data_IF_070839898786
#
_entry.id   IF_070839898786
#
_cell.length_a   1.000
_cell.length_b   1.000
_cell.length_c   1.000
_cell.angle_alpha   90.00
_cell.angle_beta   90.00
_cell.angle_gamma   90.00
#
_symmetry.space_group_name_H-M   'P 1'
#
loop_
_entity.id
_entity.type
_entity.pdbx_description
1 polymer ?
#
# COMPACT_ATOMS: atom_id res chain seq x y z
N UNK A 1 -0.80 7.45 13.60
CA UNK A 1 0.56 7.52 13.26
C UNK A 1 0.93 6.44 12.21
N UNK A 2 2.20 7.28 11.74
CA UNK A 2 2.70 7.08 10.36
C UNK A 2 3.32 5.32 10.86
N UNK A 3 3.39 4.50 9.52
CA UNK A 3 3.81 3.44 9.25
C UNK A 3 5.07 3.27 9.35
N UNK A 4 5.96 2.36 10.16
CA UNK A 4 7.27 2.30 10.41
C UNK A 4 7.99 0.64 10.45
N UNK A 5 9.03 0.32 10.30
CA UNK A 5 9.61 -0.70 10.12
C UNK A 5 9.15 -1.58 11.77
N UNK A 6 8.81 -2.58 11.71
CA UNK A 6 8.39 -3.73 12.78
C UNK A 6 6.64 -3.12 13.00
N UNK A 7 6.00 -2.54 12.31
CA UNK A 7 4.87 -2.40 12.59
C UNK A 7 4.02 -3.66 12.19
N UNK A 8 3.09 -4.09 12.52
CA UNK A 8 2.40 -5.27 11.95
C UNK A 8 1.27 -4.42 11.67
N UNK A 9 1.17 -4.94 9.93
CA UNK A 9 -0.05 -4.25 9.08
C UNK A 9 -0.95 -6.03 8.89
N UNK A 10 -2.00 -5.53 8.39
CA UNK A 10 -3.60 -6.44 8.47
C UNK A 10 -3.92 -6.00 7.32
N UNK A 11 -3.66 -7.26 6.14
CA UNK A 11 -4.39 -6.62 5.16
C UNK A 11 -5.46 -7.76 4.56
N UNK A 12 -6.67 -7.20 4.18
CA UNK A 12 -8.00 -8.35 4.09
C UNK A 12 -7.77 -9.16 3.20
N UNK A 13 -8.03 -10.50 3.06
CA UNK A 13 -7.64 -11.39 1.78
C UNK A 13 -9.07 -11.13 0.78
N UNK A 14 -10.26 -10.55 0.93
CA UNK A 14 -10.84 -9.73 -0.41
C UNK A 14 -10.47 -9.02 -1.10
N UNK A 15 -9.44 -8.10 -0.63
CA UNK A 15 -9.35 -7.06 -1.14
C UNK A 15 -7.92 -7.11 -1.83
N UNK A 16 -7.07 -8.25 -1.37
CA UNK A 16 -5.51 -8.34 -2.04
C UNK A 16 -5.46 -8.22 -3.38
N UNK A 17 -6.37 -9.33 -4.22
CA UNK A 17 -6.06 -9.23 -5.50
C UNK A 17 -7.93 -8.57 -6.03
N UNK A 18 -8.26 -7.64 -5.75
CA UNK A 18 -9.35 -6.78 -6.02
C UNK A 18 -9.35 -5.84 -7.12
N UNK A 19 -8.05 -5.06 -6.71
CA UNK A 19 -8.00 -3.91 -7.29
C UNK A 19 -6.60 -4.04 -8.20
N UNK A 20 -6.56 -4.07 -9.66
CA UNK A 20 -5.01 -3.87 -10.34
C UNK A 20 -5.23 -2.79 -10.76
N UNK A 21 -3.73 -2.41 -10.90
CA UNK A 21 -2.95 -0.73 -11.19
C UNK A 21 -1.68 -1.00 -12.00
N UNK A 22 -1.64 -0.81 -12.95
CA UNK A 22 -0.26 -0.69 -13.83
C UNK A 22 0.44 1.19 -13.68
N UNK A 23 1.74 0.60 -13.11
CA UNK A 23 2.75 1.88 -12.82
C UNK A 23 3.80 2.14 -14.03
N UNK A 24 3.61 3.08 -14.77
CA UNK A 24 4.13 3.48 -15.82
C UNK A 24 5.45 4.36 -15.13
N UNK A 25 6.78 4.17 -15.64
CA UNK A 25 7.76 5.03 -15.31
C UNK A 25 8.72 4.97 -16.23
N UNK A 26 9.86 6.25 -16.19
CA UNK A 26 10.77 6.06 -17.17
C UNK A 26 11.99 5.77 -16.41
N UNK A 27 13.32 4.63 -16.69
CA UNK A 27 14.37 4.57 -16.11
C UNK A 27 15.14 4.16 -17.15
N UNK A 28 16.18 4.81 -17.17
CA UNK A 28 17.34 4.80 -17.86
C UNK A 28 17.44 5.28 -19.25
N UNK A 29 15.74 6.25 -19.79
CA UNK A 29 16.01 6.38 -21.18
C UNK A 29 14.67 5.68 -21.57
N UNK A 30 14.71 4.15 -20.80
CA UNK A 30 13.56 3.54 -21.30
C UNK A 30 12.13 3.57 -20.62
N UNK A 31 11.32 3.21 -21.04
CA UNK A 31 9.78 3.63 -20.57
C UNK A 31 9.68 1.98 -19.72
N UNK A 32 8.92 2.03 -18.75
CA UNK A 32 8.91 0.68 -17.89
C UNK A 32 7.35 0.59 -17.61
N UNK A 33 6.65 -0.60 -17.28
CA UNK A 33 5.37 -0.58 -16.98
C UNK A 33 5.43 -2.13 -16.01
N UNK A 34 4.84 -1.70 -14.84
CA UNK A 34 4.22 -2.58 -14.27
C UNK A 34 3.43 -3.01 -13.43
N UNK A 35 2.16 -4.62 -12.72
CA UNK A 35 1.31 -4.06 -12.70
C UNK A 35 1.38 -4.73 -11.36
N UNK A 36 0.44 -3.78 -10.51
CA UNK A 36 0.46 -3.79 -8.92
C UNK A 36 -1.19 -4.26 -8.22
N UNK A 37 -1.34 -4.96 -7.41
CA UNK A 37 -2.58 -5.19 -6.86
C UNK A 37 -2.40 -3.63 -5.60
N UNK A 38 -3.75 -2.48 -5.45
CA UNK A 38 -3.48 -2.07 -4.54
C UNK A 38 -4.67 -2.50 -3.65
N UNK A 39 -3.98 -2.81 -2.29
CA UNK A 39 -4.85 -3.34 -1.51
C UNK A 39 -4.71 -2.12 0.17
N UNK A 40 -5.86 -1.85 0.60
CA UNK A 40 -6.22 -1.74 1.92
C UNK A 40 -4.88 -2.29 2.55
N UNK A 41 -4.52 -1.68 3.61
CA UNK A 41 -4.50 -1.91 4.43
C UNK A 41 -4.31 -1.33 5.96
N UNK A 42 -4.39 -1.90 6.86
CA UNK A 42 -4.22 -1.09 8.66
C UNK A 42 -3.47 -1.55 9.43
N UNK A 43 -2.80 -0.37 10.05
CA UNK A 43 -1.95 -0.31 11.23
C UNK A 43 -2.63 -0.64 12.65
N UNK A 44 -2.10 -0.71 13.81
CA UNK A 44 -2.31 -0.74 15.04
C UNK A 44 -3.22 0.23 15.62
N UNK A 45 -3.26 1.94 15.31
CA UNK A 45 -3.95 2.44 15.36
C UNK A 45 -4.46 2.84 14.65
N UNK A 46 -5.62 1.89 13.92
CA UNK A 46 -6.72 1.94 12.91
C UNK A 46 -6.79 2.74 11.59
N UNK A 47 -5.32 3.53 11.42
CA UNK A 47 -5.30 4.37 10.31
C UNK A 47 -4.82 3.20 9.14
N UNK A 48 -5.88 3.55 8.13
CA UNK A 48 -5.76 2.79 6.96
C UNK A 48 -5.46 3.50 6.28
N UNK A 49 -4.18 2.58 4.70
CA UNK A 49 -3.29 3.07 4.22
C UNK A 49 -3.57 2.02 3.10
N UNK A 50 -2.19 2.14 2.23
CA UNK A 50 -2.33 1.55 0.90
C UNK A 50 -1.16 0.75 0.75
N UNK A 51 -1.34 -0.38 0.60
CA UNK A 51 -0.34 -1.24 -0.10
C UNK A 51 -0.14 -1.40 -1.59
N UNK A 52 0.68 -1.25 -2.19
CA UNK A 52 0.79 -1.45 -3.26
C UNK A 52 1.91 -2.75 -3.86
N UNK A 53 1.05 -4.37 -4.27
CA UNK A 53 2.05 -5.44 -3.94
C UNK A 53 2.27 -5.87 -5.59
N UNK A 54 3.06 -5.72 -5.99
CA UNK A 54 3.40 -6.01 -7.67
C UNK A 54 3.12 -7.69 -7.93
N UNK A 55 2.48 -7.60 -8.89
CA UNK A 55 1.68 -8.78 -9.35
C UNK A 55 2.74 -10.22 -9.25
N UNK A 56 3.99 -10.41 -9.52
CA UNK A 56 4.85 -10.99 -9.49
C UNK A 56 5.20 -11.34 -7.76
N UNK A 57 5.21 -10.42 -7.53
CA UNK A 57 5.34 -10.53 -6.03
C UNK A 57 4.62 -10.93 -4.98
N UNK A 58 3.03 -11.47 -5.45
CA UNK A 58 2.14 -11.42 -4.32
C UNK A 58 2.30 -12.72 -3.62
N UNK A 59 2.89 -13.88 -4.08
CA UNK A 59 2.68 -15.14 -3.76
C UNK A 59 4.15 -14.99 -2.51
N UNK A 60 4.96 -13.76 -2.71
CA UNK A 60 6.08 -13.78 -1.93
C UNK A 60 5.50 -13.19 -0.51
N UNK A 61 4.30 -11.95 -0.73
CA UNK A 61 4.35 -11.40 -0.16
C UNK A 61 3.19 -12.29 0.76
N UNK A 62 2.56 -13.25 0.63
CA UNK A 62 1.19 -14.20 1.10
C UNK A 62 2.14 -15.18 2.17
N UNK A 63 3.24 -15.19 1.54
CA UNK A 63 4.38 -16.12 2.28
C UNK A 63 4.45 -15.80 3.70
N UNK A 64 4.74 -13.78 3.67
CA UNK A 64 5.07 -13.44 4.92
C UNK A 64 4.07 -13.03 6.13
N UNK A 65 2.47 -13.85 5.49
CA UNK A 65 1.92 -14.14 6.79
C UNK A 65 2.21 -14.55 7.85
N UNK A 66 2.31 -13.94 8.85
CA UNK A 66 2.63 -14.30 10.49
C UNK A 66 1.01 -15.13 10.53
N UNK A 67 1.37 -16.21 10.31
CA UNK A 67 -0.15 -16.75 10.82
C UNK A 67 -0.67 -16.35 12.39
N UNK A 68 -1.50 -15.80 12.63
CA UNK A 68 -1.70 -15.27 14.06
C UNK A 68 -1.43 -16.24 15.35
N UNK A 69 -0.33 -15.50 15.62
CA UNK A 69 0.31 -16.07 16.83
C UNK A 69 -1.09 -15.33 17.97
N UNK A 70 -0.90 -16.18 18.53
CA UNK A 70 -2.74 -15.74 19.52
C UNK A 70 -2.41 -14.46 20.72
N UNK A 71 -2.12 -13.54 20.15
CA UNK A 71 -1.53 -12.06 20.96
C UNK A 71 -2.81 -11.43 20.79
N UNK A 72 -3.07 -10.44 21.50
CA UNK A 72 -4.07 -9.31 21.74
C UNK A 72 -4.03 -8.40 20.42
N UNK A 73 -2.98 -8.33 19.22
CA UNK A 73 -3.67 -8.02 18.12
C UNK A 73 -4.14 -8.96 16.99
N UNK A 74 -4.36 -10.51 17.48
CA UNK A 74 -5.16 -11.22 16.75
C UNK A 74 -6.11 -10.59 17.39
N UNK A 75 -6.97 -10.36 18.67
CA UNK A 75 -8.15 -10.55 19.08
C UNK A 75 -8.42 -8.89 18.77
N UNK A 76 -7.46 -7.82 18.67
CA UNK A 76 -7.69 -6.40 17.99
C UNK A 76 -8.29 -6.65 16.74
N UNK A 77 -7.61 -7.59 15.71
CA UNK A 77 -8.47 -7.47 14.35
C UNK A 77 -9.60 -8.20 14.16
N UNK A 78 -9.99 -9.75 14.95
CA UNK A 78 -11.03 -10.11 15.11
C UNK A 78 -12.04 -9.59 15.40
N UNK A 79 -11.67 -8.43 15.72
CA UNK A 79 -13.30 -7.20 16.10
C UNK A 79 -13.15 -6.24 14.90
N UNK A 80 -12.15 -6.18 13.58
CA UNK A 80 -12.52 -5.08 12.57
C UNK A 80 -12.82 -5.72 11.94
N UNK A 81 -12.20 -7.52 11.46
CA UNK A 81 -12.45 -7.78 10.41
C UNK A 81 -14.28 -8.43 10.40
N UNK A 82 -15.28 -8.04 9.86
CA UNK A 82 -16.35 -8.18 9.85
C UNK A 82 -16.75 -9.76 8.92
N UNK A 83 -15.62 -9.70 8.77
CA UNK A 83 -16.17 -11.52 7.42
C UNK A 83 -14.48 -12.40 8.31
N UNK A 84 -15.01 -13.64 9.02
CA UNK A 84 -13.91 -14.49 9.46
C UNK A 84 -13.94 -15.61 8.68
N UNK A 85 -13.55 -15.16 7.22
CA UNK A 85 -12.91 -15.97 6.03
C UNK A 85 -11.32 -16.23 6.29
N UNK A 86 -10.91 -17.11 6.55
CA UNK A 86 -9.86 -17.81 7.25
C UNK A 86 -8.41 -17.45 6.28
N UNK A 87 -8.62 -16.47 5.25
CA UNK A 87 -7.72 -15.67 4.56
C UNK A 87 -6.98 -14.26 4.75
N UNK A 88 -6.97 -13.54 5.72
CA UNK A 88 -6.38 -12.41 5.75
C UNK A 88 -5.08 -12.71 6.60
N UNK A 89 -4.06 -11.70 5.97
CA UNK A 89 -3.02 -11.67 5.82
C UNK A 89 -2.14 -10.54 6.88
N UNK A 90 -1.51 -11.22 8.21
CA UNK A 90 -1.02 -10.38 8.88
C UNK A 90 0.87 -10.31 8.55
N UNK A 91 0.90 -9.01 8.62
CA UNK A 91 2.24 -8.95 7.89
C UNK A 91 3.53 -8.07 8.58
N UNK A 92 4.58 -8.29 8.96
CA UNK A 92 5.80 -7.26 10.01
C UNK A 92 6.39 -6.28 8.64
N UNK A 93 6.46 -5.27 8.50
CA UNK A 93 6.60 -4.20 7.97
C UNK A 93 7.97 -4.11 8.06
N UNK A 94 9.06 -4.70 7.27
CA UNK A 94 10.53 -4.85 7.05
C UNK A 94 11.12 -4.45 6.19
N UNK A 95 12.04 -4.55 5.91
CA UNK A 95 13.33 -3.67 4.95
C UNK A 95 12.88 -4.17 3.29
N UNK A 96 12.09 -5.63 3.06
CA UNK A 96 11.73 -5.79 1.78
C UNK A 96 10.83 -4.90 1.34
N UNK A 97 10.26 -4.25 2.28
CA UNK A 97 9.07 -3.10 1.88
C UNK A 97 10.21 -1.69 1.45
N UNK A 98 9.51 -1.19 0.70
CA UNK A 98 9.39 0.63 0.10
C UNK A 98 8.24 1.15 1.03
N UNK A 99 8.48 2.91 0.85
CA UNK A 99 6.87 3.55 1.22
C UNK A 99 7.52 4.82 0.53
N UNK A 100 6.13 5.41 0.26
CA UNK A 100 5.90 6.83 0.12
C UNK A 100 5.41 7.47 0.94
N UNK A 101 5.44 8.57 0.98
CA UNK A 101 5.02 9.86 2.20
C UNK A 101 4.88 10.52 1.48
N UNK A 102 3.70 11.45 2.47
CA UNK A 102 3.37 12.84 1.56
C UNK A 102 4.99 13.98 2.55
N UNK A 103 4.63 15.23 1.81
CA UNK A 103 5.94 16.24 1.66
C UNK A 103 6.01 16.46 3.79
N UNK A 104 4.60 16.60 4.24
CA UNK A 104 4.79 17.25 5.59
C UNK A 104 4.96 15.30 6.76
N UNK A 105 5.79 14.29 6.35
CA UNK A 105 6.11 13.03 6.71
C UNK A 105 4.80 12.52 7.84
N UNK A 106 3.67 13.01 7.73
CA UNK A 106 2.78 12.26 8.87
C UNK A 106 2.14 11.56 7.73
N UNK A 107 2.10 10.67 6.88
CA UNK A 107 1.30 9.75 6.40
C UNK A 107 2.12 9.12 5.35
N UNK A 108 2.17 8.06 5.47
CA UNK A 108 3.10 6.87 4.24
C UNK A 108 1.94 5.76 4.04
N UNK A 109 2.80 5.12 2.74
CA UNK A 109 1.74 4.03 1.93
C UNK A 109 2.74 3.50 1.81
N UNK A 110 2.41 1.77 1.23
CA UNK A 110 3.76 0.73 1.49
C UNK A 110 3.62 0.45 0.02
N UNK A 111 5.41 -0.08 -0.60
CA UNK A 111 5.30 -0.72 -2.17
C UNK A 111 6.02 -2.19 -1.75
N UNK A 112 5.49 -3.34 -1.72
CA UNK A 112 5.99 -4.70 -1.28
C UNK A 112 6.31 -5.10 -3.35
N UNK A 113 7.51 -5.12 -3.98
CA UNK A 113 8.26 -4.94 -5.06
C UNK A 113 9.57 -5.17 -5.41
N UNK A 114 9.83 -5.36 -6.54
CA UNK A 114 11.08 -5.21 -6.99
C UNK A 114 12.21 -3.84 -6.53
N UNK A 115 12.94 -3.89 -5.68
CA UNK A 115 13.25 -2.66 -5.57
C UNK A 115 14.54 -2.24 -6.19
N UNK A 116 14.74 -2.74 -7.23
CA UNK A 116 15.02 -2.20 -8.07
C UNK A 116 14.50 -1.06 -9.39
N UNK A 117 13.17 -1.01 -9.05
CA UNK A 117 12.30 -0.12 -9.85
C UNK A 117 12.45 1.12 -8.74
N UNK A 118 13.08 2.18 -9.62
CA UNK A 118 13.06 3.55 -9.63
C UNK A 118 12.13 4.50 -10.06
N UNK A 119 10.90 4.03 -9.40
CA UNK A 119 9.63 4.62 -10.06
C UNK A 119 9.14 5.81 -9.28
N UNK A 120 9.01 6.95 -9.35
CA UNK A 120 8.46 7.97 -8.67
C UNK A 120 7.52 7.61 -7.96
N UNK A 121 7.35 8.20 -6.46
CA UNK A 121 5.97 7.97 -5.90
C UNK A 121 4.70 8.41 -6.09
N UNK A 122 4.66 9.33 -7.36
CA UNK A 122 3.78 10.24 -7.94
C UNK A 122 3.01 8.91 -9.09
N UNK A 123 4.30 8.09 -9.62
CA UNK A 123 3.61 7.47 -10.60
C UNK A 123 2.56 6.28 -10.02
N UNK A 124 2.93 5.61 -8.67
CA UNK A 124 1.74 4.67 -7.99
C UNK A 124 0.80 5.54 -7.66
N UNK A 125 0.19 6.95 -7.21
CA UNK A 125 -0.61 7.82 -6.93
C UNK A 125 -1.79 7.65 -8.20
N UNK A 126 -1.06 8.08 -9.45
CA UNK A 126 -1.48 8.83 -10.44
C UNK A 126 -2.65 7.31 -11.22
N UNK A 127 -1.26 6.01 -11.71
CA UNK A 127 -2.08 4.94 -11.74
C UNK A 127 -3.35 4.76 -10.75
N UNK A 128 -3.51 4.60 -9.25
CA UNK A 128 -4.63 4.13 -8.83
C UNK A 128 -5.52 5.08 -9.18
N UNK A 129 -5.65 6.61 -9.19
CA UNK A 129 -6.62 7.54 -9.64
C UNK A 129 -7.11 7.30 -10.91
N UNK A 130 -6.03 7.03 -12.31
CA UNK A 130 -6.35 6.86 -13.39
C UNK A 130 -7.38 5.17 -13.65
N UNK A 131 -7.40 4.00 -12.94
CA UNK A 131 -7.72 3.36 -13.01
C UNK A 131 -9.24 3.06 -12.01
N UNK A 132 -9.07 4.09 -11.19
CA UNK A 132 -10.19 3.90 -9.92
C UNK A 132 -10.66 4.88 -9.50
N UNK A 133 -11.09 6.26 -10.56
CA UNK A 133 -11.87 7.70 -10.08
C UNK A 133 -12.57 7.40 -8.88
N UNK A 134 -13.67 6.28 -8.42
CA UNK A 134 -14.26 6.46 -7.33
C UNK A 134 -13.82 5.37 -6.47
N UNK A 135 -13.04 4.46 -6.25
CA UNK A 135 -12.82 3.75 -5.31
C UNK A 135 -11.72 4.43 -4.25
N UNK A 136 -10.95 5.52 -5.00
CA UNK A 136 -9.98 6.53 -3.57
C UNK A 136 -11.32 6.25 -2.39
N UNK A 137 -12.38 6.69 -2.92
CA UNK A 137 -13.04 6.94 -1.82
C UNK A 137 -13.72 5.70 -0.58
N UNK A 138 -13.22 4.52 -1.03
CA UNK A 138 -13.69 3.36 -0.23
C UNK A 138 -12.50 3.35 0.40
N UNK A 139 -10.96 4.45 0.27
CA UNK A 139 -9.58 3.95 1.21
C UNK A 139 -10.34 5.08 2.04
N UNK A 140 -10.64 5.47 3.08
CA UNK A 140 -11.28 5.83 4.58
C UNK A 140 -10.27 6.85 4.81
N UNK A 141 -8.51 6.17 5.13
CA UNK A 141 -7.84 7.05 5.97
C UNK A 141 -6.51 7.10 4.86
N UNK A 142 -5.34 7.75 5.52
CA UNK A 142 -4.56 8.15 5.40
C UNK A 142 -3.63 9.19 4.11
N UNK A 143 -2.80 8.81 2.82
CA UNK A 143 -2.60 10.12 2.18
C UNK A 143 -3.57 10.17 1.00
N UNK A 144 -4.29 9.35 0.93
CA UNK A 144 -5.09 8.96 -0.63
C UNK A 144 -6.78 9.22 -0.17
N UNK A 145 -6.94 9.90 0.74
CA UNK A 145 -8.17 10.07 0.97
C UNK A 145 -8.13 12.12 0.79
N UNK A 146 -7.21 12.59 0.54
CA UNK A 146 -7.01 13.93 -0.25
C UNK A 146 -7.24 13.65 -1.44
N UNK A 147 -7.18 12.26 -2.03
CA UNK A 147 -6.77 12.11 -3.68
C UNK A 147 -8.20 11.81 -3.89
N UNK A 148 -9.23 11.30 -2.90
CA UNK A 148 -10.44 11.03 -3.74
C UNK A 148 -11.49 12.63 -4.31
N UNK A 149 -11.46 12.27 -5.78
CA UNK A 149 -12.24 13.82 -6.32
C UNK A 149 -11.07 14.55 -6.49
N UNK A 150 -9.95 14.46 -6.31
CA UNK A 150 -8.58 15.91 -6.39
C UNK A 150 -8.06 16.26 -7.64
N UNK A 151 -7.83 17.28 -8.37
CA UNK A 151 -7.31 17.46 -8.95
C UNK A 151 -5.62 17.09 -9.05
N UNK A 152 -5.24 16.79 -10.06
CA UNK A 152 -3.88 16.32 -10.10
C UNK A 152 -2.68 17.14 -9.34
N UNK A 153 -2.77 18.72 -9.33
CA UNK A 153 -1.76 19.35 -8.98
C UNK A 153 -1.57 19.51 -7.60
N UNK A 154 -2.61 18.67 -6.44
CA UNK A 154 -2.18 18.66 -5.05
C UNK A 154 -1.60 16.98 -4.65
N UNK A 155 -1.51 16.44 -6.07
CA UNK A 155 -0.08 15.47 -5.80
C UNK A 155 1.14 16.38 -5.90
N UNK A 156 1.55 17.29 -5.98
CA UNK A 156 2.61 18.04 -5.25
C UNK A 156 3.61 17.84 -4.18
N UNK A 157 2.93 17.48 -3.10
CA UNK A 157 3.85 16.72 -2.37
C UNK A 157 4.40 15.70 -2.14
N UNK A 158 3.84 14.87 -2.72
CA UNK A 158 4.42 13.40 -3.76
C UNK A 158 5.38 13.35 -5.11
N UNK A 159 5.13 14.65 -5.63
CA UNK A 159 6.02 14.63 -7.02
C UNK A 159 7.35 15.01 -6.70
N UNK A 160 8.23 13.81 -7.57
CA UNK A 160 9.96 14.32 -7.88
C UNK A 160 10.30 13.17 -7.31
N UNK A 161 9.82 12.24 -6.04
CA UNK A 161 10.63 11.64 -4.81
C UNK A 161 10.61 10.06 -5.42
N UNK A 162 11.66 9.03 -5.79
CA UNK A 162 11.67 8.17 -5.64
C UNK A 162 11.01 7.20 -4.50
N UNK A 163 10.53 5.83 -4.45
CA UNK A 163 10.63 5.10 -3.28
C UNK A 163 11.62 5.59 -2.28
N UNK A 164 11.44 5.17 -0.57
CA UNK A 164 11.99 5.15 0.45
C UNK A 164 12.43 3.89 0.78
N UNK A 165 13.32 3.33 1.44
CA UNK A 165 14.15 2.40 2.12
C UNK A 165 13.42 2.84 3.85
N UNK A 166 13.38 1.53 4.12
CA UNK A 166 12.93 1.21 5.48
C UNK A 166 13.99 1.44 6.27
#
# INVERSE_FOLDING_TARGET
MVVEKGNRIHVPASEITNKKVTVEWQQSLKMHSQDYYSVPFFNKDKEQSILFIQTSYLDSFKNKNIRSSAGWFSYLFSFFSRSADDGDYTVIVDDSFQYGQNSDQTSRWLAYHDKSITAFQWRYVASLQSTVGSALAGFGGGIFKQYSGVDVSKLSGLIGDPLHNF
#
